data_IF_229717265512
#
_entry.id   IF_229717265512
#
_cell.length_a   1.000
_cell.length_b   1.000
_cell.length_c   1.000
_cell.angle_alpha   90.00
_cell.angle_beta   90.00
_cell.angle_gamma   90.00
#
_symmetry.space_group_name_H-M   'P 1'
#
loop_
_entity.id
_entity.type
_entity.pdbx_description
1 polymer ?
#
# COMPACT_ATOMS: atom_id res chain seq x y z
N UNK A 1 10.58 19.31 -3.64
CA UNK A 1 10.29 19.31 -4.93
C UNK A 1 10.34 20.41 -5.37
N UNK A 2 10.75 20.85 -6.35
CA UNK A 2 10.63 22.58 -7.24
C UNK A 2 10.06 22.21 -8.24
N UNK A 3 9.33 23.20 -9.05
CA UNK A 3 8.18 23.19 -10.26
C UNK A 3 8.56 24.76 -10.54
N UNK A 4 8.85 24.88 -11.63
CA UNK A 4 8.81 26.27 -12.98
C UNK A 4 8.09 25.97 -13.88
N UNK A 5 6.67 26.75 -13.81
CA UNK A 5 5.78 26.66 -14.64
C UNK A 5 5.95 27.75 -15.59
N UNK A 6 6.63 27.10 -16.55
CA UNK A 6 6.68 28.54 -18.13
C UNK A 6 5.49 28.37 -19.07
N UNK A 7 5.59 29.25 -20.02
CA UNK A 7 4.72 28.99 -21.02
C UNK A 7 3.94 27.79 -21.93
N UNK A 8 4.41 26.71 -21.71
CA UNK A 8 3.88 25.14 -22.20
C UNK A 8 3.34 24.62 -20.66
N UNK A 9 2.60 23.92 -21.66
CA UNK A 9 1.50 22.76 -20.57
C UNK A 9 2.54 22.01 -19.98
N UNK A 10 3.51 21.77 -19.77
CA UNK A 10 4.41 20.75 -19.09
C UNK A 10 5.02 21.94 -17.81
N UNK A 11 5.24 21.63 -16.90
CA UNK A 11 6.06 22.78 -16.08
C UNK A 11 7.84 21.67 -16.19
N UNK A 12 8.58 22.33 -15.63
CA UNK A 12 9.82 21.99 -15.59
C UNK A 12 10.29 21.85 -14.19
N UNK A 13 10.82 20.87 -13.83
CA UNK A 13 11.40 20.10 -12.75
C UNK A 13 12.50 21.07 -12.52
N UNK A 14 12.84 21.53 -11.30
CA UNK A 14 14.54 22.04 -11.45
C UNK A 14 15.08 21.42 -10.43
N UNK A 15 14.09 21.20 -9.28
CA UNK A 15 14.88 20.50 -7.98
C UNK A 15 14.39 19.20 -6.97
N UNK A 16 14.55 18.27 -7.16
CA UNK A 16 14.10 16.94 -6.35
C UNK A 16 15.56 16.66 -5.42
N UNK A 17 14.25 16.06 -4.62
CA UNK A 17 14.95 15.42 -3.12
C UNK A 17 14.47 14.28 -2.70
N UNK A 18 15.13 13.36 -2.33
CA UNK A 18 14.25 11.99 -2.21
C UNK A 18 13.87 12.06 -0.43
N UNK A 19 12.96 12.71 -0.04
CA UNK A 19 12.34 12.73 1.52
C UNK A 19 11.98 11.20 2.12
N UNK A 20 11.68 10.31 0.73
CA UNK A 20 11.13 8.76 2.00
C UNK A 20 11.11 7.60 0.51
N UNK A 21 12.03 6.68 1.59
CA UNK A 21 12.23 5.44 0.43
C UNK A 21 11.58 4.38 1.35
N UNK A 22 11.41 3.25 0.27
CA UNK A 22 10.69 2.18 0.74
C UNK A 22 10.94 0.90 0.12
N UNK A 23 12.44 0.39 0.16
CA UNK A 23 13.56 -0.28 0.01
C UNK A 23 12.49 -1.90 0.35
N UNK A 24 11.70 -2.18 1.36
CA UNK A 24 11.08 -3.84 1.49
C UNK A 24 9.67 -4.06 0.24
N UNK A 25 9.22 -2.70 0.05
CA UNK A 25 8.50 -2.62 -1.26
C UNK A 25 8.76 -3.20 -2.68
N UNK A 26 10.53 -2.26 -2.80
CA UNK A 26 10.97 -2.30 -4.12
C UNK A 26 11.57 -3.60 -4.52
N UNK A 27 11.93 -4.42 -3.26
CA UNK A 27 12.31 -5.37 -2.84
C UNK A 27 11.56 -6.98 -3.09
N UNK A 28 10.39 -6.60 -2.88
CA UNK A 28 9.58 -7.47 -2.98
C UNK A 28 8.40 -7.51 -4.34
N UNK A 29 8.46 -8.42 -5.11
CA UNK A 29 8.09 -8.17 -6.38
C UNK A 29 6.04 -8.00 -6.14
N UNK A 30 5.70 -9.11 -5.19
CA UNK A 30 4.37 -9.14 -4.56
C UNK A 30 3.76 -7.48 -3.74
N UNK A 31 4.62 -6.75 -3.23
CA UNK A 31 4.71 -5.68 -2.33
C UNK A 31 4.70 -4.60 -3.64
N UNK A 32 5.78 -4.60 -4.58
CA UNK A 32 5.72 -3.55 -5.30
C UNK A 32 4.37 -3.72 -6.55
N UNK A 33 3.46 -5.15 -6.53
CA UNK A 33 2.58 -5.22 -7.80
C UNK A 33 1.05 -4.47 -7.05
N UNK A 34 1.37 -4.59 -5.77
CA UNK A 34 0.73 -4.07 -4.60
C UNK A 34 0.24 -2.58 -4.72
N UNK A 35 1.67 -1.67 -4.84
CA UNK A 35 2.31 -0.91 -4.77
C UNK A 35 1.79 0.29 -5.25
N UNK A 36 1.60 -0.41 -6.80
CA UNK A 36 1.20 0.05 -8.34
C UNK A 36 -0.30 -0.23 -7.90
N UNK A 37 -1.19 -0.98 -7.72
CA UNK A 37 -2.19 -0.79 -7.54
C UNK A 37 -3.21 0.10 -6.84
N UNK A 38 -2.45 0.47 -5.76
CA UNK A 38 -2.60 1.54 -4.81
C UNK A 38 -2.05 2.72 -5.62
N UNK A 39 -0.95 3.48 -6.78
CA UNK A 39 -1.25 4.18 -7.12
C UNK A 39 -2.18 4.32 -8.28
N UNK A 40 -2.29 3.39 -9.29
CA UNK A 40 -3.23 3.34 -10.15
C UNK A 40 -4.93 3.87 -9.15
N UNK A 41 -4.96 3.50 -8.50
CA UNK A 41 -6.35 3.61 -8.02
C UNK A 41 -6.45 5.10 -7.30
N UNK A 42 -5.41 5.86 -7.28
CA UNK A 42 -5.49 6.56 -6.44
C UNK A 42 -5.99 7.92 -8.07
N UNK A 43 -4.80 7.69 -8.62
CA UNK A 43 -4.71 8.66 -10.03
C UNK A 43 -5.77 8.39 -10.83
N UNK A 44 -6.73 7.43 -10.88
CA UNK A 44 -7.99 6.94 -11.48
C UNK A 44 -8.96 8.01 -10.87
N UNK A 45 -9.20 8.56 -9.68
CA UNK A 45 -10.02 9.03 -8.17
C UNK A 45 -9.11 10.84 -8.54
N UNK A 46 -7.93 11.10 -8.52
CA UNK A 46 -7.58 12.07 -8.46
C UNK A 46 -8.07 12.70 -9.82
N UNK A 47 -8.53 14.28 -10.01
CA UNK A 47 -9.25 15.16 -10.46
C UNK A 47 -7.82 15.73 -11.42
N UNK A 48 -8.05 15.96 -12.65
CA UNK A 48 -6.92 16.61 -13.42
C UNK A 48 -6.46 18.00 -13.32
N UNK A 49 -5.07 18.40 -13.35
CA UNK A 49 -4.61 19.86 -12.51
C UNK A 49 -5.02 20.16 -11.47
N UNK A 50 -5.79 19.54 -10.52
CA UNK A 50 -5.85 19.85 -8.97
C UNK A 50 -5.27 19.28 -7.97
N UNK A 51 -4.98 20.04 -7.07
CA UNK A 51 -3.95 19.55 -5.72
C UNK A 51 -4.90 18.71 -5.22
N UNK A 52 -4.79 17.43 -4.92
CA UNK A 52 -5.57 16.45 -4.23
C UNK A 52 -4.65 15.61 -3.00
N UNK A 53 -4.22 16.77 -2.08
CA UNK A 53 -3.12 16.86 -1.06
C UNK A 53 -3.89 15.32 0.02
N UNK A 54 -4.77 15.41 0.19
CA UNK A 54 -5.91 14.16 0.66
C UNK A 54 -5.54 13.14 0.53
N UNK A 55 -5.65 12.70 -0.91
CA UNK A 55 -5.14 11.57 -1.48
C UNK A 55 -3.44 11.37 -2.01
N UNK A 56 -2.91 12.18 -1.81
CA UNK A 56 -1.53 11.94 -1.15
C UNK A 56 -1.44 11.49 -0.18
N UNK A 57 -1.73 11.79 1.14
CA UNK A 57 -1.77 11.66 2.67
C UNK A 57 -2.29 10.02 2.49
N UNK A 58 -3.20 9.93 2.03
CA UNK A 58 -3.82 8.29 1.68
C UNK A 58 -3.07 7.51 1.31
N UNK A 59 -2.67 7.91 0.21
CA UNK A 59 -1.56 6.92 -0.61
C UNK A 59 -0.42 6.90 0.26
N UNK A 60 0.21 7.65 0.70
CA UNK A 60 1.56 7.49 1.82
C UNK A 60 1.36 6.77 3.11
N UNK A 61 0.12 6.81 3.63
CA UNK A 61 -0.29 6.21 4.78
C UNK A 61 -0.40 4.75 4.05
N UNK A 62 -1.62 4.41 3.03
CA UNK A 62 -1.00 2.94 2.19
C UNK A 62 0.17 2.10 2.31
N UNK A 63 0.94 2.96 1.84
CA UNK A 63 2.24 2.71 1.13
C UNK A 63 3.24 2.19 2.76
N UNK A 64 3.30 2.97 3.64
CA UNK A 64 3.47 2.66 5.43
C UNK A 64 2.80 1.92 5.44
N UNK A 65 1.69 1.34 5.58
CA UNK A 65 1.05 -0.09 5.81
C UNK A 65 1.42 -1.09 5.11
N UNK A 66 1.52 -1.33 4.06
CA UNK A 66 2.29 -1.71 2.89
C UNK A 66 4.05 -2.20 3.28
N UNK A 67 4.51 -1.63 3.58
CA UNK A 67 5.87 -1.43 3.61
C UNK A 67 6.07 -2.43 5.55
N UNK A 68 5.14 -1.92 6.49
CA UNK A 68 5.00 -2.58 7.94
C UNK A 68 4.68 -4.27 7.82
N UNK A 69 4.03 -4.74 6.69
CA UNK A 69 2.83 -6.04 7.28
C UNK A 69 2.18 -5.48 8.03
N UNK A 70 0.75 -4.83 7.42
CA UNK A 70 -0.46 -5.34 8.10
C UNK A 70 -1.48 -6.76 6.98
N UNK A 71 -0.47 -7.98 7.42
CA UNK A 71 -1.49 -9.05 6.74
C UNK A 71 -3.12 -8.39 7.41
N UNK A 72 -4.02 -8.30 6.05
CA UNK A 72 -5.00 -8.24 6.53
C UNK A 72 -5.78 -10.04 6.52
N UNK A 73 -5.64 -10.18 8.35
CA UNK A 73 -6.05 -11.56 8.23
C UNK A 73 -7.37 -11.64 8.14
N UNK A 74 -7.09 -12.12 6.64
CA UNK A 74 -8.53 -12.94 6.05
C UNK A 74 -8.33 -14.25 5.68
N UNK A 75 -7.11 -14.98 6.46
CA UNK A 75 -7.06 -16.22 6.20
C UNK A 75 -6.19 -17.18 7.64
N UNK A 76 -6.80 -16.54 8.97
CA UNK A 76 -6.60 -17.05 10.25
C UNK A 76 -7.95 -18.69 9.94
N UNK A 77 -7.14 -19.32 8.93
CA UNK A 77 -8.01 -20.61 9.23
C UNK A 77 -8.17 -20.82 10.22
N UNK A 78 -9.50 -21.17 10.82
CA UNK A 78 -9.68 -21.76 12.23
C UNK A 78 -9.24 -23.14 12.22
N UNK A 79 -8.80 -23.52 13.46
CA UNK A 79 -8.16 -24.28 13.87
C UNK A 79 -9.69 -25.60 13.68
N UNK A 80 -9.54 -26.59 12.71
CA UNK A 80 -10.76 -27.40 13.23
C UNK A 80 -10.71 -28.02 14.66
N UNK A 81 -12.04 -27.87 15.14
CA UNK A 81 -12.66 -27.92 16.74
C UNK A 81 -12.18 -30.11 16.12
N UNK A 82 -11.70 -30.17 17.23
CA UNK A 82 -11.24 -31.42 17.12
C UNK A 82 -12.27 -31.94 18.54
N UNK A 83 -13.45 -32.54 18.07
CA UNK A 83 -14.63 -32.91 19.27
C UNK A 83 -13.76 -33.99 20.10
N UNK A 84 -14.43 -34.46 21.20
CA UNK A 84 -13.80 -34.90 22.13
C UNK A 84 -13.57 -36.32 22.02
N UNK A 85 -12.74 -37.26 22.04
CA UNK A 85 -12.83 -38.70 22.36
C UNK A 85 -13.57 -38.72 23.20
N UNK A 86 -14.10 -39.55 23.50
CA UNK A 86 -15.01 -40.50 24.64
C UNK A 86 -13.83 -41.80 24.42
N UNK A 87 -13.22 -41.93 25.13
CA UNK A 87 -12.15 -42.80 26.19
C UNK A 87 -13.33 -43.43 27.07
N UNK A 88 -13.73 -44.38 26.89
CA UNK A 88 -14.47 -45.26 28.17
C UNK A 88 -14.07 -46.82 28.55
N UNK A 89 -13.03 -46.95 28.90
CA UNK A 89 -12.58 -47.50 29.78
C UNK A 89 -12.85 -48.02 31.23
N UNK A 90 -13.86 -48.92 31.12
CA UNK A 90 -13.96 -49.08 32.66
C UNK A 90 -14.06 -50.45 32.36
N UNK A 91 -13.85 -51.42 33.69
CA UNK A 91 -13.91 -52.84 33.32
C UNK A 91 -15.35 -53.63 33.45
#
# INVERSE_FOLDING_TARGET
MQLHIGRSELALITQVETLTYFPKIRENFERLTKANALLEAVDQVALPDEPAPEMHVMLLRALHSLKSKFAIAGTKLLPKANGPRRNRTTS
#
